data_IF_045261303126
#
_entry.id   IF_045261303126
#
_cell.length_a   1.000
_cell.length_b   1.000
_cell.length_c   1.000
_cell.angle_alpha   90.00
_cell.angle_beta   90.00
_cell.angle_gamma   90.00
#
_symmetry.space_group_name_H-M   'P 1'
#
loop_
_entity.id
_entity.type
_entity.pdbx_description
1 polymer ?
#
# COMPACT_ATOMS: atom_id res chain seq x y z
N UNK A 1 -3.00 -11.26 30.32
CA UNK A 1 -2.69 -10.11 29.31
C UNK A 1 -3.68 -8.83 29.00
N UNK A 2 -3.14 -7.74 28.74
CA UNK A 2 -4.19 -6.65 28.46
C UNK A 2 -4.45 -6.56 27.06
N UNK A 3 -5.72 -7.05 26.91
CA UNK A 3 -5.97 -6.52 25.42
C UNK A 3 -5.52 -5.50 24.65
N UNK A 4 -4.82 -5.26 23.44
CA UNK A 4 -4.69 -3.77 23.07
C UNK A 4 -5.80 -3.66 21.98
N UNK A 5 -6.53 -2.06 22.05
CA UNK A 5 -7.19 -1.79 21.45
C UNK A 5 -6.56 -1.05 19.79
N UNK A 6 -7.11 -1.29 18.74
CA UNK A 6 -6.74 -1.05 17.98
C UNK A 6 -7.75 -0.22 16.71
N UNK A 7 -7.39 1.13 16.13
CA UNK A 7 -8.56 1.53 15.40
C UNK A 7 -7.83 1.89 13.56
N UNK A 8 -8.55 1.00 12.86
CA UNK A 8 -8.34 0.92 11.41
C UNK A 8 -9.15 1.98 10.86
N UNK A 9 -8.34 3.22 10.57
CA UNK A 9 -9.00 4.23 9.24
C UNK A 9 -9.33 3.67 7.84
N UNK A 10 -9.96 3.82 7.50
CA UNK A 10 -9.71 3.21 5.74
C UNK A 10 -10.41 2.00 5.47
N UNK A 11 -10.65 1.60 6.52
CA UNK A 11 -11.13 0.32 7.25
C UNK A 11 -11.94 -0.72 6.03
N UNK A 12 -12.89 -0.29 4.75
CA UNK A 12 -13.56 -0.84 3.74
C UNK A 12 -11.98 -0.58 2.64
N UNK A 13 -10.89 -0.15 2.22
CA UNK A 13 -10.12 -0.30 1.51
C UNK A 13 -9.38 -1.69 1.37
N UNK A 14 -8.84 -1.19 -0.18
CA UNK A 14 -8.13 -2.81 -0.17
C UNK A 14 -7.31 -3.30 1.29
N UNK A 15 -5.80 -2.35 1.79
CA UNK A 15 -5.30 -2.38 2.99
C UNK A 15 -5.52 -2.85 4.12
N UNK A 16 -6.84 -1.73 4.43
CA UNK A 16 -7.88 -1.61 5.47
C UNK A 16 -8.52 -3.01 5.99
N UNK A 17 -9.35 -3.37 5.05
CA UNK A 17 -9.79 -4.82 5.01
C UNK A 17 -8.71 -6.02 5.28
N UNK A 18 -7.61 -6.38 4.82
CA UNK A 18 -6.64 -7.01 5.32
C UNK A 18 -6.40 -6.89 6.94
N UNK A 19 -6.13 -5.40 7.27
CA UNK A 19 -5.13 -5.01 8.34
C UNK A 19 -6.24 -6.01 9.63
N UNK A 20 -8.04 -5.30 9.24
CA UNK A 20 -8.71 -6.22 10.08
C UNK A 20 -8.95 -6.90 10.24
N UNK A 21 -9.15 -8.07 8.98
CA UNK A 21 -8.56 -9.57 9.43
C UNK A 21 -7.69 -9.53 9.94
N UNK A 22 -6.44 -9.73 9.63
CA UNK A 22 -5.57 -9.96 10.40
C UNK A 22 -5.18 -9.83 12.02
N UNK A 23 -5.56 -8.28 12.22
CA UNK A 23 -6.14 -8.46 13.63
C UNK A 23 -7.22 -8.82 14.06
N UNK A 24 -8.04 -8.95 13.83
CA UNK A 24 -9.29 -10.07 14.13
C UNK A 24 -9.13 -11.36 14.28
N UNK A 25 -7.74 -11.83 13.76
CA UNK A 25 -7.30 -13.16 14.05
C UNK A 25 -6.52 -13.13 15.08
N UNK A 26 -6.40 -12.58 16.06
CA UNK A 26 -5.52 -11.96 17.20
C UNK A 26 -6.05 -12.06 18.27
N UNK A 27 -6.12 -12.39 18.92
CA UNK A 27 -6.84 -12.76 20.63
C UNK A 27 -6.49 -11.86 21.62
N UNK A 28 -5.12 -11.07 21.26
CA UNK A 28 -4.99 -10.58 22.30
C UNK A 28 -5.43 -8.70 21.90
N UNK A 29 -6.00 -8.28 20.77
CA UNK A 29 -6.44 -7.94 19.71
C UNK A 29 -8.30 -7.11 19.65
N UNK A 30 -7.93 -6.22 20.36
CA UNK A 30 -9.79 -5.62 20.38
C UNK A 30 -9.84 -4.41 18.83
N UNK A 31 -10.06 -4.83 17.98
CA UNK A 31 -10.02 -3.67 16.61
C UNK A 31 -11.66 -3.16 16.36
N UNK A 32 -11.03 -1.83 16.22
CA UNK A 32 -12.35 -1.07 15.48
C UNK A 32 -11.71 -0.74 14.11
N UNK A 33 -12.68 -1.03 13.27
CA UNK A 33 -12.43 -0.64 11.85
C UNK A 33 -13.58 0.58 11.39
N UNK A 34 -13.05 1.52 10.99
CA UNK A 34 -14.26 2.71 10.27
C UNK A 34 -13.82 3.25 8.81
N UNK A 35 -14.82 2.79 8.08
CA UNK A 35 -14.48 3.36 6.75
C UNK A 35 -15.06 5.01 6.60
N UNK A 36 -14.87 5.54 5.42
CA UNK A 36 -15.30 6.81 5.03
C UNK A 36 -16.19 7.07 5.70
N UNK A 37 -17.43 6.72 5.24
CA UNK A 37 -18.74 7.20 5.48
C UNK A 37 -18.90 7.46 7.07
N UNK A 38 -18.13 6.40 8.30
CA UNK A 38 -18.14 6.33 9.56
C UNK A 38 -17.15 7.44 10.45
N UNK A 39 -15.81 7.89 9.31
CA UNK A 39 -15.21 8.89 9.67
C UNK A 39 -14.46 9.49 8.44
N UNK A 40 -14.95 10.89 8.78
CA UNK A 40 -14.24 11.58 7.28
C UNK A 40 -12.48 12.04 8.45
N UNK A 41 -11.40 11.67 7.86
CA UNK A 41 -10.30 12.21 8.44
C UNK A 41 -10.18 13.23 8.98
N UNK A 42 -10.62 14.25 7.68
CA UNK A 42 -10.67 15.53 7.69
C UNK A 42 -11.67 16.70 8.74
N UNK A 43 -12.53 15.97 9.53
CA UNK A 43 -12.74 16.43 10.85
C UNK A 43 -12.36 16.08 11.48
N UNK A 44 -11.70 17.45 12.20
CA UNK A 44 -10.72 16.98 13.80
C UNK A 44 -11.44 16.51 14.64
N UNK A 45 -12.62 16.59 14.92
CA UNK A 45 -14.22 16.57 16.09
C UNK A 45 -14.12 15.16 16.44
N UNK A 46 -14.66 14.15 14.88
CA UNK A 46 -14.78 13.20 14.65
C UNK A 46 -13.39 12.17 14.82
N UNK A 47 -12.15 12.73 13.99
CA UNK A 47 -11.04 12.21 14.47
C UNK A 47 -10.62 11.92 15.95
N UNK A 48 -10.56 12.88 16.95
CA UNK A 48 -10.51 13.08 18.43
C UNK A 48 -11.42 12.30 19.20
N UNK A 49 -12.88 12.04 18.56
CA UNK A 49 -13.75 10.58 18.88
C UNK A 49 -13.33 9.36 18.89
N UNK A 50 -12.84 9.15 17.52
CA UNK A 50 -12.63 8.09 17.20
C UNK A 50 -10.77 7.08 17.94
N UNK A 51 -10.16 8.12 17.88
CA UNK A 51 -8.68 7.69 18.39
C UNK A 51 -8.99 7.55 20.00
N UNK A 52 -9.62 8.06 20.53
CA UNK A 52 -9.62 8.23 22.00
C UNK A 52 -9.90 6.67 22.29
N UNK A 53 -9.24 6.19 23.30
CA UNK A 53 -9.47 4.82 24.04
C UNK A 53 -8.86 3.81 23.11
N UNK A 54 -7.93 4.18 22.26
CA UNK A 54 -7.22 3.05 21.61
C UNK A 54 -6.15 3.35 21.32
N UNK A 55 -5.09 2.16 21.77
CA UNK A 55 -3.47 1.79 22.32
C UNK A 55 -2.98 1.96 20.77
N UNK A 56 -3.18 1.68 19.63
CA UNK A 56 -2.27 1.76 18.00
C UNK A 56 -3.65 2.15 17.26
N UNK A 57 -3.21 3.18 16.74
CA UNK A 57 -3.93 3.30 15.24
C UNK A 57 -3.46 3.39 14.10
N UNK A 58 -4.01 2.50 13.30
CA UNK A 58 -3.29 2.24 11.53
C UNK A 58 -4.46 2.92 10.59
N UNK A 59 -3.53 3.95 9.99
CA UNK A 59 -4.48 4.82 9.21
C UNK A 59 -3.78 4.24 8.20
N UNK A 60 -5.28 4.34 6.92
CA UNK A 60 -5.19 3.42 5.59
C UNK A 60 -6.10 4.14 4.89
N UNK A 61 -6.54 5.19 5.46
CA UNK A 61 -7.79 6.63 4.85
C UNK A 61 -6.78 7.42 4.14
N UNK A 62 -6.60 7.30 2.89
CA UNK A 62 -6.32 7.72 1.87
C UNK A 62 -7.13 8.73 0.62
N UNK A 63 -6.47 9.99 0.18
CA UNK A 63 -6.97 10.05 -1.45
C UNK A 63 -6.19 9.16 -2.51
N UNK A 64 -6.29 7.69 -2.93
CA UNK A 64 -5.47 7.40 -3.83
C UNK A 64 -5.89 7.67 -5.33
N UNK A 65 -6.23 8.26 -6.37
CA UNK A 65 -6.51 8.46 -7.58
C UNK A 65 -5.83 9.68 -7.49
N UNK A 66 -4.25 9.25 -7.85
CA UNK A 66 -2.73 10.05 -8.20
C UNK A 66 -3.26 10.86 -9.85
N UNK A 67 -3.82 10.20 -10.53
CA UNK A 67 -4.33 11.16 -12.08
C UNK A 67 -5.28 12.38 -11.45
N UNK A 68 -6.12 12.03 -10.25
CA UNK A 68 -7.21 13.10 -10.14
C UNK A 68 -6.52 14.57 -9.30
N UNK A 69 -5.60 13.81 -8.39
CA UNK A 69 -5.09 14.77 -7.63
C UNK A 69 -4.31 15.65 -8.17
N UNK A 70 -3.90 15.86 -9.42
CA UNK A 70 -3.40 16.94 -10.27
C UNK A 70 -4.39 17.83 -10.63
N UNK A 71 -5.41 17.43 -11.16
CA UNK A 71 -6.72 18.42 -11.29
C UNK A 71 -7.07 18.91 -9.37
N UNK A 72 -7.11 18.18 -8.61
CA UNK A 72 -7.64 18.56 -7.16
C UNK A 72 -6.62 18.58 -6.19
N UNK A 73 -5.21 19.24 -6.11
CA UNK A 73 -4.61 18.94 -5.37
C UNK A 73 -4.53 19.15 -3.52
N UNK A 74 -5.33 20.33 -4.04
CA UNK A 74 -5.80 20.57 -2.53
C UNK A 74 -6.48 19.89 -2.02
N UNK A 75 -7.39 19.33 -2.41
CA UNK A 75 -8.62 17.99 -1.60
C UNK A 75 -7.94 17.12 -1.70
N UNK A 76 -6.89 16.01 -1.61
CA UNK A 76 -5.73 15.42 -2.08
C UNK A 76 -4.92 15.61 -0.68
N UNK A 77 -4.57 17.17 -0.58
CA UNK A 77 -3.37 17.59 0.67
C UNK A 77 -4.68 17.38 1.59
N UNK A 78 -5.90 17.90 1.79
CA UNK A 78 -6.59 17.91 2.61
C UNK A 78 -6.99 16.63 3.52
N UNK A 79 -7.39 15.79 2.46
CA UNK A 79 -7.24 13.85 3.40
C UNK A 79 -6.16 13.48 3.74
N UNK A 80 -4.73 13.91 2.50
CA UNK A 80 -3.41 13.15 2.92
C UNK A 80 -2.56 13.75 3.52
N UNK A 81 -2.82 15.31 3.78
CA UNK A 81 -1.75 15.91 4.85
C UNK A 81 -2.30 16.40 6.15
N UNK A 82 -4.09 17.38 5.82
CA UNK A 82 -4.30 17.59 6.82
C UNK A 82 -5.15 16.88 7.45
N UNK A 83 -5.76 15.50 6.98
CA UNK A 83 -6.26 14.71 7.77
C UNK A 83 -5.42 13.98 8.74
N UNK A 84 -4.25 13.41 8.08
CA UNK A 84 -3.13 13.04 9.02
C UNK A 84 -2.74 13.32 9.69
N UNK A 85 -2.84 14.80 9.97
CA UNK A 85 -2.51 16.21 11.03
C UNK A 85 -3.38 15.99 12.25
N UNK A 86 -4.54 15.62 11.51
CA UNK A 86 -5.86 15.45 12.61
C UNK A 86 -5.61 14.48 13.51
N UNK A 87 -5.32 12.84 12.82
CA UNK A 87 -4.67 11.87 13.27
C UNK A 87 -3.46 12.09 14.19
N UNK A 88 -2.34 12.31 13.77
CA UNK A 88 -1.45 12.96 14.39
C UNK A 88 -1.54 13.45 15.81
N UNK A 89 -1.85 14.48 15.64
CA UNK A 89 -2.83 15.31 16.62
C UNK A 89 -3.54 14.53 17.83
N UNK A 90 -4.36 14.04 17.58
CA UNK A 90 -4.98 13.10 18.29
C UNK A 90 -4.31 11.70 18.62
N UNK A 91 -3.38 11.34 18.18
CA UNK A 91 -2.63 10.24 18.90
C UNK A 91 -1.60 10.50 19.67
N UNK A 92 -1.19 12.00 19.74
CA UNK A 92 -0.50 12.49 20.88
C UNK A 92 -0.94 13.17 21.89
N UNK A 93 -2.23 13.73 22.03
CA UNK A 93 -3.31 14.35 22.92
C UNK A 93 -3.66 13.09 23.72
N UNK A 94 -3.55 11.62 22.96
CA UNK A 94 -4.51 10.58 23.76
C UNK A 94 -3.22 9.27 24.32
N UNK A 95 -1.72 9.54 23.73
CA UNK A 95 -0.50 8.69 23.69
C UNK A 95 -0.85 7.84 22.76
N UNK A 96 -1.45 7.44 21.76
CA UNK A 96 -1.79 6.23 21.02
C UNK A 96 -0.27 6.06 20.32
N UNK A 97 -0.03 4.83 19.24
CA UNK A 97 0.75 4.78 18.92
C UNK A 97 -0.08 5.26 17.67
N UNK A 98 1.27 5.84 16.18
CA UNK A 98 0.31 5.91 14.61
C UNK A 98 1.11 5.09 13.71
N UNK A 99 0.38 4.31 12.88
CA UNK A 99 1.03 3.69 11.95
C UNK A 99 0.48 4.18 10.51
N UNK A 100 1.15 4.84 9.55
CA UNK A 100 0.30 5.75 8.61
C UNK A 100 0.99 5.48 7.41
N UNK A 101 0.07 4.70 6.69
CA UNK A 101 0.52 4.29 5.44
C UNK A 101 0.83 5.34 4.15
N UNK A 102 2.29 5.74 3.51
CA UNK A 102 2.56 6.02 2.88
C UNK A 102 3.13 5.53 2.01
N UNK A 103 3.83 6.17 1.05
CA UNK A 103 4.00 5.49 -0.86
C UNK A 103 5.29 6.29 -1.27
N UNK A 104 5.84 5.31 -2.40
CA UNK A 104 6.97 5.45 -2.94
C UNK A 104 7.04 6.64 -3.75
N UNK A 105 5.77 7.78 -4.03
CA UNK A 105 5.51 8.49 -4.83
C UNK A 105 6.34 9.44 -4.13
N UNK A 106 6.49 9.96 -2.70
CA UNK A 106 7.30 10.69 -2.05
C UNK A 106 8.87 11.12 -2.58
N UNK A 107 9.36 10.18 -3.76
CA UNK A 107 10.74 10.10 -4.25
C UNK A 107 10.54 10.82 -5.30
N UNK A 108 11.70 11.11 -5.84
CA UNK A 108 11.92 11.53 -7.73
C UNK A 108 11.61 10.51 -8.83
N UNK A 109 12.07 9.34 -7.90
CA UNK A 109 12.00 8.37 -8.99
C UNK A 109 13.16 8.34 -9.96
N UNK A 110 13.83 9.34 -10.06
CA UNK A 110 15.48 8.51 -10.68
C UNK A 110 16.80 8.21 -10.84
N UNK A 111 16.33 7.27 -9.53
CA UNK A 111 17.84 6.63 -8.89
C UNK A 111 17.85 5.40 -9.86
N UNK A 112 18.80 4.60 -9.53
CA UNK A 112 18.79 3.34 -10.19
C UNK A 112 19.40 2.50 -8.97
N UNK A 113 18.93 2.91 -7.71
CA UNK A 113 19.45 1.93 -6.70
C UNK A 113 18.42 2.00 -5.64
N UNK A 114 17.79 1.01 -4.88
CA UNK A 114 16.95 0.86 -3.87
C UNK A 114 17.03 2.20 -3.22
N UNK A 115 15.66 2.95 -2.67
CA UNK A 115 16.16 4.39 -2.04
C UNK A 115 16.07 3.95 -0.60
N UNK A 116 17.04 3.92 0.11
CA UNK A 116 16.79 4.07 1.64
C UNK A 116 15.65 4.80 2.31
N UNK A 117 15.48 4.46 3.96
CA UNK A 117 14.13 5.10 4.46
C UNK A 117 14.55 6.57 4.87
N UNK A 118 15.85 7.11 4.86
CA UNK A 118 16.40 8.74 4.91
C UNK A 118 16.93 8.98 3.61
N UNK A 119 16.75 8.77 2.44
CA UNK A 119 16.85 9.60 1.23
C UNK A 119 15.80 10.65 0.97
N UNK A 120 16.63 11.92 0.59
CA UNK A 120 15.73 12.98 0.36
C UNK A 120 14.55 12.27 -0.52
N UNK A 121 13.59 13.06 -0.16
CA UNK A 121 11.90 13.10 -0.77
C UNK A 121 11.68 14.04 -2.25
N UNK A 122 10.87 13.77 -3.11
CA UNK A 122 11.28 14.90 -3.97
C UNK A 122 10.22 14.09 -5.05
N UNK A 123 8.74 14.61 -4.65
CA UNK A 123 7.65 13.95 -5.44
C UNK A 123 7.40 14.92 -6.63
N UNK A 124 7.30 14.42 -7.71
CA UNK A 124 6.97 14.77 -9.06
C UNK A 124 5.74 14.88 -9.36
N UNK A 125 4.53 14.36 -8.76
CA UNK A 125 3.34 14.52 -9.07
C UNK A 125 2.64 14.89 -7.51
N UNK A 126 1.25 15.49 -7.70
CA UNK A 126 0.31 16.17 -6.63
C UNK A 126 -0.11 15.02 -5.58
N UNK A 127 -0.20 13.52 -5.67
CA UNK A 127 -0.67 12.88 -4.81
C UNK A 127 0.79 12.41 -4.06
N UNK A 128 2.37 12.37 -4.23
CA UNK A 128 3.43 12.24 -3.69
C UNK A 128 3.39 13.90 -2.93
N UNK A 129 3.25 14.74 -3.71
CA UNK A 129 3.11 16.28 -2.15
C UNK A 129 2.15 15.87 -1.40
N UNK A 130 0.75 15.56 -1.57
CA UNK A 130 0.10 15.46 -0.92
C UNK A 130 0.72 14.33 0.38
N UNK A 131 0.49 13.24 0.24
CA UNK A 131 1.47 11.92 1.05
C UNK A 131 2.16 12.80 1.73
N UNK A 132 3.34 13.11 1.02
CA UNK A 132 4.58 14.04 1.97
C UNK A 132 4.00 14.86 3.07
N UNK A 133 3.03 15.90 2.83
CA UNK A 133 2.50 16.49 3.66
C UNK A 133 2.30 16.32 4.69
N UNK A 134 1.47 14.72 5.05
CA UNK A 134 0.82 13.60 6.05
C UNK A 134 2.14 12.77 6.84
N UNK A 135 3.20 12.71 6.10
CA UNK A 135 4.71 11.79 6.57
C UNK A 135 5.18 13.20 7.45
N UNK A 136 5.12 14.25 6.84
CA UNK A 136 5.75 15.61 7.83
C UNK A 136 5.18 15.94 9.17
N UNK A 137 3.43 15.71 8.99
CA UNK A 137 2.40 15.76 10.17
C UNK A 137 3.14 15.15 11.31
N UNK A 138 3.29 13.60 10.43
CA UNK A 138 2.99 12.77 11.19
C UNK A 138 4.89 12.79 12.12
N UNK A 139 5.64 13.02 11.86
CA UNK A 139 6.81 13.28 11.41
C UNK A 139 7.51 14.71 13.13
N UNK A 140 6.65 15.59 12.77
CA UNK A 140 6.39 16.60 13.56
C UNK A 140 6.20 16.47 14.95
N UNK A 141 4.70 15.44 14.71
CA UNK A 141 3.99 15.64 16.31
C UNK A 141 3.44 14.59 16.50
N UNK A 142 4.80 13.20 16.30
CA UNK A 142 4.69 11.93 17.16
C UNK A 142 6.14 11.68 16.79
N UNK A 143 7.25 12.44 17.09
CA UNK A 143 8.54 11.97 17.30
C UNK A 143 9.56 10.84 17.76
N UNK A 144 8.36 10.15 18.64
CA UNK A 144 8.62 8.85 19.61
C UNK A 144 7.47 8.07 19.11
N UNK A 145 6.20 8.06 18.48
CA UNK A 145 5.10 7.22 18.88
C UNK A 145 4.61 7.29 17.30
N UNK A 146 5.26 7.91 16.53
CA UNK A 146 4.82 8.10 14.73
C UNK A 146 5.78 6.90 13.98
N UNK A 147 4.74 6.33 12.74
CA UNK A 147 5.23 5.18 12.07
C UNK A 147 4.97 5.42 10.45
N UNK A 148 6.07 5.88 10.20
CA UNK A 148 5.87 6.23 8.48
C UNK A 148 5.96 4.72 7.91
N UNK A 149 4.84 4.34 7.29
CA UNK A 149 5.27 2.59 6.12
C UNK A 149 5.10 3.21 4.71
N UNK A 150 5.91 3.59 4.08
CA UNK A 150 5.58 3.77 2.53
C UNK A 150 5.56 2.10 1.74
N UNK A 151 4.66 2.08 0.92
CA UNK A 151 4.48 0.96 0.63
C UNK A 151 4.48 1.20 -1.36
N UNK A 152 4.44 0.52 -2.08
CA UNK A 152 4.00 0.59 -3.62
C UNK A 152 3.37 -0.68 -4.09
N UNK A 153 2.42 -0.31 -5.13
CA UNK A 153 2.05 -1.10 -6.48
C UNK A 153 1.14 -2.33 -4.98
N UNK A 154 0.37 -2.04 -4.64
CA UNK A 154 -0.03 -2.91 -3.59
C UNK A 154 -1.66 -3.56 -4.77
N UNK A 155 -1.45 -4.69 -4.30
CA UNK A 155 -2.89 -5.98 -4.65
C UNK A 155 -3.27 -6.39 -3.86
N UNK A 156 -4.47 -6.76 -4.08
CA UNK A 156 -4.98 -8.10 -2.85
C UNK A 156 -6.29 -8.69 -3.66
N UNK A 157 -7.38 -8.87 -2.25
CA UNK A 157 -8.61 -9.69 -2.73
C UNK A 157 -9.31 -8.16 -2.91
N UNK A 158 -9.55 -6.77 -2.17
CA UNK A 158 -10.34 -6.14 -2.22
C UNK A 158 -10.20 -5.07 -3.01
N UNK A 159 -11.19 -4.61 -4.27
CA UNK A 159 -11.58 -3.88 -4.53
C UNK A 159 -10.46 -3.49 -5.75
N UNK A 160 -10.32 -2.55 -6.69
CA UNK A 160 -9.74 -2.77 -7.88
C UNK A 160 -7.44 -2.81 -7.97
N UNK A 161 -7.46 -3.67 -8.72
CA UNK A 161 -6.08 -4.00 -8.41
C UNK A 161 -5.31 -4.31 -10.06
N UNK A 162 -4.09 -3.75 -10.02
CA UNK A 162 -3.37 -4.13 -11.37
C UNK A 162 -3.10 -6.11 -11.71
N UNK A 163 -3.11 -7.13 -10.66
CA UNK A 163 -2.93 -7.79 -10.84
C UNK A 163 -4.40 -8.96 -10.97
N UNK A 164 -5.22 -8.65 -10.60
CA UNK A 164 -6.75 -8.88 -11.16
C UNK A 164 -7.35 -8.51 -12.43
N UNK A 165 -7.10 -6.88 -12.41
CA UNK A 165 -7.12 -6.41 -14.04
C UNK A 165 -6.49 -7.23 -14.87
N UNK A 166 -5.19 -7.29 -14.78
CA UNK A 166 -4.33 -8.30 -15.71
C UNK A 166 -5.05 -9.66 -15.83
N UNK A 167 -5.75 -10.39 -15.18
CA UNK A 167 -6.36 -11.54 -15.08
C UNK A 167 -7.59 -11.46 -16.27
N UNK A 168 -8.46 -10.20 -15.62
CA UNK A 168 -9.76 -10.33 -16.09
C UNK A 168 -9.83 -9.72 -17.99
N UNK A 169 -8.25 -8.55 -18.38
CA UNK A 169 -7.90 -8.57 -19.60
C UNK A 169 -7.53 -10.42 -20.38
N UNK A 170 -7.06 -10.72 -19.90
CA UNK A 170 -6.52 -12.14 -20.49
C UNK A 170 -7.88 -13.12 -20.69
N UNK A 171 -8.34 -13.07 -20.07
CA UNK A 171 -10.10 -13.75 -20.39
C UNK A 171 -10.83 -12.74 -21.84
N UNK A 172 -10.09 -11.59 -22.43
CA UNK A 172 -11.23 -10.70 -23.02
C UNK A 172 -10.54 -10.30 -24.47
N UNK A 173 -8.62 -10.25 -23.93
CA UNK A 173 -7.55 -10.04 -25.35
C UNK A 173 -6.60 -10.75 -25.35
N UNK A 174 -6.41 -11.52 -26.85
CA UNK A 174 -5.64 -12.24 -27.26
C UNK A 174 -4.18 -11.44 -26.30
N UNK A 175 -4.25 -10.18 -26.74
CA UNK A 175 -2.66 -9.94 -26.37
C UNK A 175 -2.91 -8.69 -25.59
N UNK A 176 -2.05 -7.91 -24.54
CA UNK A 176 -2.04 -6.82 -23.81
C UNK A 176 -0.28 -6.01 -23.88
N UNK A 177 -0.61 -5.02 -24.24
CA UNK A 177 0.45 -3.66 -23.99
C UNK A 177 0.72 -3.50 -22.71
N UNK A 178 1.64 -3.53 -22.33
CA UNK A 178 2.20 -2.95 -20.83
C UNK A 178 3.51 -2.81 -20.54
N UNK A 179 3.45 -1.43 -19.57
CA UNK A 179 4.39 -0.41 -19.53
C UNK A 179 5.83 -1.19 -19.00
N UNK A 180 6.93 -0.98 -19.74
CA UNK A 180 7.87 -1.79 -19.10
C UNK A 180 9.39 -1.10 -18.77
N UNK A 181 9.23 0.28 -19.03
CA UNK A 181 10.44 0.93 -18.41
C UNK A 181 9.91 1.85 -16.98
N UNK A 182 8.85 1.38 -16.28
CA UNK A 182 8.89 1.47 -14.59
C UNK A 182 9.00 0.53 -13.94
N UNK A 183 9.88 0.72 -12.79
CA UNK A 183 10.10 -0.80 -11.74
C UNK A 183 10.03 -0.01 -10.63
N UNK A 184 9.43 -1.12 -10.13
CA UNK A 184 8.51 -0.94 -8.43
C UNK A 184 8.65 -2.35 -7.85
N UNK A 185 7.65 -2.85 -6.70
CA UNK A 185 7.83 -3.40 -5.87
C UNK A 185 6.53 -4.10 -5.71
N UNK A 186 5.79 -4.77 -6.78
CA UNK A 186 4.34 -5.46 -6.32
C UNK A 186 4.19 -5.74 -4.89
N UNK A 187 3.14 -5.63 -4.36
CA UNK A 187 3.18 -5.67 -2.90
C UNK A 187 1.78 -6.32 -1.97
N UNK A 188 1.46 -7.20 -1.67
CA UNK A 188 0.68 -8.16 -1.42
C UNK A 188 -0.24 -7.30 -0.32
N UNK A 189 -1.57 -6.95 -0.10
CA UNK A 189 -1.75 -6.02 1.25
C UNK A 189 -1.81 -6.93 1.89
N UNK A 190 -2.29 -8.35 2.02
CA UNK A 190 -2.53 -9.41 3.43
C UNK A 190 -1.26 -9.53 3.86
N UNK A 191 -0.18 -9.54 2.98
CA UNK A 191 1.46 -9.51 3.10
C UNK A 191 1.67 -8.50 3.97
N UNK A 192 1.56 -7.39 3.60
CA UNK A 192 1.59 -5.96 4.18
C UNK A 192 0.93 -5.85 5.43
N UNK A 193 -0.49 -6.33 5.54
CA UNK A 193 -1.06 -5.92 7.35
C UNK A 193 -0.85 -6.85 8.00
N UNK A 194 -0.16 -7.96 7.68
CA UNK A 194 1.00 -8.65 8.91
C UNK A 194 1.96 -8.29 9.42
N UNK A 195 2.63 -7.68 7.94
CA UNK A 195 3.66 -6.96 9.19
C UNK A 195 3.45 -5.44 9.63
N UNK A 196 2.48 -4.99 8.78
CA UNK A 196 1.67 -3.84 9.88
C UNK A 196 1.35 -4.27 11.68
N UNK A 197 0.51 -5.51 11.52
CA UNK A 197 0.53 -6.01 13.29
C UNK A 197 1.52 -5.96 13.46
N UNK A 198 2.68 -6.99 12.98
CA UNK A 198 3.88 -7.09 13.81
C UNK A 198 4.64 -5.99 14.05
N UNK A 199 4.68 -4.79 13.82
CA UNK A 199 5.74 -3.38 13.61
C UNK A 199 4.26 -2.61 15.04
N UNK A 200 3.42 -2.67 14.99
CA UNK A 200 2.60 -2.12 15.79
C UNK A 200 2.59 -3.13 17.60
N UNK A 201 2.71 -4.40 17.43
CA UNK A 201 3.42 -5.19 18.93
C UNK A 201 4.30 -4.75 18.80
N UNK A 202 5.64 -4.53 17.82
CA UNK A 202 6.84 -4.11 18.29
C UNK A 202 7.34 -3.01 18.97
N UNK A 203 6.28 -1.87 18.78
CA UNK A 203 6.42 -1.04 19.09
C UNK A 203 5.54 -0.53 20.49
N UNK A 204 4.42 -1.14 20.40
CA UNK A 204 3.72 -1.22 21.30
C UNK A 204 4.90 -1.70 23.21
N UNK A 205 5.39 -3.05 22.91
CA UNK A 205 6.73 -3.15 23.74
C UNK A 205 7.96 -2.97 23.74
N UNK A 206 8.25 -1.57 23.11
CA UNK A 206 9.16 -0.37 22.87
C UNK A 206 10.40 -1.18 22.42
N UNK A 207 10.52 -2.26 21.09
CA UNK A 207 11.09 -2.90 20.60
C UNK A 207 11.69 -2.09 19.31
N UNK A 208 10.31 -2.11 18.46
CA UNK A 208 10.07 -1.23 17.42
C UNK A 208 10.70 0.37 17.25
N UNK A 209 11.83 0.84 16.90
CA UNK A 209 12.09 2.58 16.72
C UNK A 209 10.89 3.22 16.33
N UNK A 210 10.20 4.88 16.30
CA UNK A 210 9.06 5.29 15.49
C UNK A 210 9.99 5.95 15.00
N UNK A 211 9.42 6.32 13.51
CA UNK A 211 10.42 6.55 11.94
C UNK A 211 9.64 5.93 11.51
N UNK A 212 10.36 5.76 9.99
CA UNK A 212 10.30 5.77 8.22
C UNK A 212 10.78 3.85 8.29
N UNK A 213 9.77 2.92 7.84
CA UNK A 213 9.77 1.98 7.19
C UNK A 213 9.03 1.75 5.80
N UNK A 214 9.90 0.80 4.84
CA UNK A 214 9.36 0.56 3.74
C UNK A 214 8.90 -0.82 3.76
N UNK A 215 7.66 -0.93 3.27
CA UNK A 215 6.60 -1.78 3.82
C UNK A 215 6.31 -2.41 2.26
N UNK A 216 7.47 -2.69 1.47
CA UNK A 216 7.31 -3.05 0.07
C UNK A 216 8.29 -4.59 -0.01
N UNK A 217 7.63 -5.53 -0.98
CA UNK A 217 8.19 -6.72 -1.53
C UNK A 217 9.67 -6.58 -1.34
N UNK A 218 10.67 -7.77 -0.90
CA UNK A 218 11.70 -7.66 -1.58
C UNK A 218 11.73 -8.31 -3.45
N UNK A 219 13.00 -7.31 -3.84
CA UNK A 219 13.10 -7.42 -5.08
C UNK A 219 12.26 -6.47 -5.75
N UNK A 220 12.21 -6.30 -7.22
CA UNK A 220 11.57 -5.59 -7.84
C UNK A 220 11.36 -6.31 -9.46
N UNK A 221 10.73 -5.56 -10.30
CA UNK A 221 10.50 -5.80 -11.73
C UNK A 221 9.10 -4.50 -12.31
N UNK A 222 9.30 -4.63 -13.70
CA UNK A 222 8.41 -3.62 -13.98
C UNK A 222 6.76 -4.14 -14.07
N UNK A 223 5.87 -3.22 -14.57
CA UNK A 223 4.49 -3.46 -14.55
C UNK A 223 4.41 -4.52 -15.78
N UNK A 224 5.12 -4.71 -16.95
CA UNK A 224 5.40 -5.99 -17.51
C UNK A 224 5.59 -6.94 -17.05
N UNK A 225 6.95 -7.21 -16.52
CA UNK A 225 7.45 -8.12 -15.91
C UNK A 225 5.95 -8.50 -14.74
N UNK A 226 5.54 -8.03 -14.16
CA UNK A 226 4.66 -8.38 -12.95
C UNK A 226 3.14 -8.84 -14.13
N UNK A 227 2.60 -8.33 -15.14
CA UNK A 227 1.98 -9.10 -16.01
C UNK A 227 2.04 -10.41 -16.47
N UNK A 228 3.67 -10.55 -16.99
CA UNK A 228 3.89 -11.74 -17.55
C UNK A 228 4.30 -12.17 -16.72
N UNK A 229 4.99 -11.84 -15.49
CA UNK A 229 4.60 -13.66 -14.02
C UNK A 229 3.36 -13.78 -13.71
N UNK A 230 2.08 -12.51 -13.55
CA UNK A 230 0.63 -13.35 -13.18
C UNK A 230 0.44 -13.72 -14.23
N UNK A 231 0.94 -13.89 -15.79
CA UNK A 231 0.13 -14.98 -16.82
C UNK A 231 0.46 -16.47 -16.58
N UNK A 232 1.83 -16.29 -16.07
CA UNK A 232 2.76 -17.42 -16.00
C UNK A 232 2.35 -18.06 -15.32
N UNK A 233 2.02 -17.92 -13.99
CA UNK A 233 1.57 -18.39 -12.55
C UNK A 233 0.02 -18.81 -12.46
N UNK A 234 -0.24 -18.29 -13.53
CA UNK A 234 -2.10 -18.56 -14.13
C UNK A 234 -1.97 -19.57 -15.38
N UNK A 235 -0.78 -19.96 -15.44
CA UNK A 235 -0.89 -20.98 -16.58
C UNK A 235 -1.47 -20.27 -18.01
N UNK A 236 -1.27 -18.95 -18.35
CA UNK A 236 -1.40 -18.30 -19.64
C UNK A 236 0.32 -18.35 -20.26
N UNK A 237 0.17 -18.01 -21.17
CA UNK A 237 1.00 -17.67 -22.29
C UNK A 237 1.74 -16.37 -21.93
N UNK A 238 2.69 -16.00 -21.01
CA UNK A 238 3.04 -14.63 -20.94
C UNK A 238 3.87 -14.23 -22.30
N UNK A 239 4.07 -14.14 -23.43
CA UNK A 239 4.19 -13.86 -24.46
C UNK A 239 2.85 -12.92 -25.30
N UNK A 240 1.65 -13.06 -24.50
CA UNK A 240 0.69 -12.59 -24.87
C UNK A 240 0.64 -10.88 -24.26
N UNK A 241 1.74 -10.22 -23.09
CA UNK A 241 2.14 -9.79 -22.55
C UNK A 241 3.18 -8.83 -23.71
N UNK A 242 3.08 -7.79 -24.08
CA UNK A 242 4.30 -7.25 -25.21
C UNK A 242 4.31 -5.81 -24.35
N UNK A 243 5.81 -5.54 -24.09
CA UNK A 243 6.25 -4.66 -23.83
C UNK A 243 5.97 -3.27 -24.34
N UNK A 244 5.81 -2.12 -23.66
CA UNK A 244 5.58 -0.68 -24.10
C UNK A 244 6.09 0.25 -23.11
N UNK A 245 6.49 1.24 -24.09
CA UNK A 245 7.38 2.69 -23.52
C UNK A 245 6.28 3.28 -22.88
N UNK A 246 5.90 4.26 -21.20
CA UNK A 246 5.20 4.62 -20.88
C UNK A 246 4.41 5.83 -21.55
N UNK A 247 4.98 6.44 -22.05
CA UNK A 247 4.80 7.28 -23.84
C UNK A 247 3.21 7.15 -24.61
N UNK A 248 3.36 5.64 -24.98
CA UNK A 248 2.08 5.00 -25.50
C UNK A 248 1.07 5.16 -24.63
N UNK A 249 1.10 5.25 -23.20
CA UNK A 249 0.21 5.60 -22.21
C UNK A 249 0.01 7.11 -21.20
N UNK A 250 -0.25 7.80 -21.89
CA UNK A 250 0.13 9.46 -21.22
C UNK A 250 -0.87 9.13 -20.33
N UNK A 251 -0.10 10.06 -18.74
CA UNK A 251 -1.16 10.64 -18.15
C UNK A 251 -1.23 11.07 -17.23
N UNK A 252 -2.26 12.31 -16.79
CA UNK A 252 -2.19 13.83 -16.19
C UNK A 252 -1.05 13.76 -14.93
N UNK A 253 -0.85 12.79 -14.29
CA UNK A 253 0.62 12.58 -12.80
C UNK A 253 1.89 11.87 -13.40
N UNK A 254 2.65 12.69 -13.56
CA UNK A 254 4.06 11.76 -13.79
C UNK A 254 4.22 10.68 -12.73
N UNK A 255 4.74 9.54 -13.50
CA UNK A 255 5.29 8.52 -12.80
C UNK A 255 6.68 8.45 -12.79
N UNK A 256 7.00 7.99 -11.38
CA UNK A 256 8.55 7.83 -10.90
C UNK A 256 9.03 6.56 -11.99
N UNK A 257 10.20 6.66 -12.89
CA UNK A 257 10.39 5.64 -13.70
C UNK A 257 11.51 4.08 -12.97
N UNK A 258 11.65 5.02 -10.89
CA UNK A 258 12.35 4.02 -10.38
C UNK A 258 11.61 4.18 -9.20
N UNK A 259 10.98 3.32 -8.71
CA UNK A 259 10.19 3.51 -7.32
C UNK A 259 10.90 2.31 -6.15
N UNK A 260 11.68 1.82 -6.01
CA UNK A 260 12.18 0.90 -5.49
C UNK A 260 13.09 1.47 -4.29
N UNK A 261 12.53 0.56 -3.34
CA UNK A 261 12.75 1.01 -1.82
C UNK A 261 13.16 -0.13 -0.68
N UNK A 262 14.41 0.13 -0.03
CA UNK A 262 15.28 -0.38 0.48
C UNK A 262 14.67 -0.61 2.22
N UNK A 263 14.71 -1.84 2.60
CA UNK A 263 14.52 -2.16 3.73
C UNK A 263 14.88 -2.35 5.54
N UNK A 264 15.67 -1.03 5.15
CA UNK A 264 16.84 -1.35 6.55
C UNK A 264 16.60 -1.27 7.72
N UNK A 265 15.52 -0.49 7.81
CA UNK A 265 14.77 -0.25 9.11
C UNK A 265 14.03 -1.16 10.17
N UNK A 266 13.23 -2.15 9.06
CA UNK A 266 12.78 -3.52 9.81
C UNK A 266 14.35 -4.23 10.27
N UNK A 267 15.27 -4.84 9.84
CA UNK A 267 16.36 -5.11 10.42
C UNK A 267 16.52 -4.70 11.80
N UNK A 268 16.37 -3.01 11.73
CA UNK A 268 16.74 -2.62 12.97
C UNK A 268 15.81 -2.89 14.10
N UNK A 269 14.47 -3.42 13.51
CA UNK A 269 13.41 -3.64 14.60
C UNK A 269 13.22 -4.39 14.69
N UNK A 270 14.23 -5.73 14.26
CA UNK A 270 14.33 -7.09 14.76
C UNK A 270 12.70 -7.79 13.98
N UNK A 271 12.84 -7.21 12.82
CA UNK A 271 11.60 -7.67 12.22
C UNK A 271 12.26 -7.93 11.25
N UNK A 272 11.32 -8.85 10.38
CA UNK A 272 12.13 -9.33 9.02
C UNK A 272 11.29 -8.65 7.95
N UNK A 273 11.64 -8.08 6.00
CA UNK A 273 11.27 -7.71 5.44
C UNK A 273 10.33 -8.53 5.00
N UNK A 274 9.49 -7.94 4.09
CA UNK A 274 8.12 -8.71 3.55
C UNK A 274 9.33 -9.79 2.58
N UNK A 275 8.76 -11.07 2.47
CA UNK A 275 9.11 -11.80 1.10
C UNK A 275 9.43 -11.28 -0.41
N UNK A 276 10.24 -11.78 -1.57
CA UNK A 276 10.07 -11.38 -2.52
C UNK A 276 8.77 -10.94 -3.19
N UNK A 277 8.78 -10.15 -4.24
CA UNK A 277 7.49 -10.15 -5.11
C UNK A 277 6.43 -11.18 -5.54
N UNK A 278 7.28 -12.05 -6.22
CA UNK A 278 7.21 -13.38 -7.16
C UNK A 278 6.91 -14.25 -5.98
N UNK A 279 7.44 -14.67 -4.96
CA UNK A 279 6.99 -15.70 -3.90
C UNK A 279 5.11 -15.06 -3.54
N UNK A 280 5.18 -13.31 -2.64
CA UNK A 280 3.91 -12.93 -2.64
C UNK A 280 2.92 -13.44 -3.84
N UNK A 281 3.44 -13.19 -5.00
CA UNK A 281 2.25 -13.09 -6.25
C UNK A 281 1.78 -14.66 -6.45
N UNK A 282 2.83 -15.57 -6.01
CA UNK A 282 2.61 -17.58 -5.95
C UNK A 282 1.50 -17.63 -4.85
N UNK A 283 1.93 -16.71 -3.68
CA UNK A 283 0.75 -17.17 -2.75
C UNK A 283 -0.67 -16.26 -2.72
N UNK A 284 -0.55 -15.24 -3.43
CA UNK A 284 -1.87 -14.41 -3.81
C UNK A 284 -2.78 -15.04 -4.33
N UNK A 285 -2.44 -15.65 -5.73
CA UNK A 285 -2.85 -16.55 -6.91
C UNK A 285 -3.67 -17.52 -6.36
N UNK A 286 -3.10 -18.73 -5.60
CA UNK A 286 -3.81 -19.45 -4.72
C UNK A 286 -5.07 -19.08 -3.78
N UNK A 287 -4.90 -17.91 -3.26
CA UNK A 287 -5.92 -17.15 -2.28
C UNK A 287 -7.37 -17.28 -3.18
N UNK A 288 -8.29 -17.57 -2.63
CA UNK A 288 -9.71 -17.53 -2.70
C UNK A 288 -10.03 -16.77 -4.14
N UNK A 289 -9.76 -15.08 -3.37
CA UNK A 289 -10.53 -14.21 -4.24
C UNK A 289 -9.70 -13.88 -5.67
N UNK A 290 -8.31 -14.49 -5.82
CA UNK A 290 -7.44 -14.73 -7.20
C UNK A 290 -7.94 -15.92 -8.52
N UNK A 291 -8.04 -17.34 -7.03
CA UNK A 291 -8.24 -18.35 -7.74
C UNK A 291 -9.81 -18.91 -8.66
N UNK A 292 -10.74 -17.81 -8.34
CA UNK A 292 -11.76 -17.72 -9.32
C UNK A 292 -10.82 -16.75 -10.63
N UNK A 293 -10.56 -15.75 -10.49
CA UNK A 293 -10.05 -14.97 -12.05
C UNK A 293 -9.01 -15.77 -12.71
N UNK A 294 -8.36 -16.18 -11.91
CA UNK A 294 -7.30 -17.29 -12.61
C UNK A 294 -8.11 -18.63 -13.39
N UNK A 295 -9.28 -19.11 -12.91
CA UNK A 295 -10.32 -20.11 -13.58
C UNK A 295 -10.48 -19.48 -14.57
N UNK A 296 -11.32 -18.22 -15.13
CA UNK A 296 -12.16 -17.36 -15.62
C UNK A 296 -11.19 -17.47 -16.86
N UNK A 297 -9.91 -16.84 -16.31
CA UNK A 297 -8.56 -16.60 -17.78
C UNK A 297 -8.88 -17.58 -18.07
N UNK A 298 -8.25 -18.93 -17.72
CA UNK A 298 -7.77 -19.97 -18.38
C UNK A 298 -9.02 -20.79 -19.44
N UNK A 299 -10.16 -20.66 -19.04
CA UNK A 299 -11.39 -21.28 -19.71
C UNK A 299 -11.40 -20.41 -20.95
N UNK A 300 -11.50 -19.04 -20.94
CA UNK A 300 -11.59 -17.84 -22.12
C UNK A 300 -10.64 -17.95 -23.03
N UNK A 301 -9.08 -18.12 -22.63
CA UNK A 301 -8.07 -18.66 -23.62
C UNK A 301 -7.99 -19.69 -24.32
N UNK A 302 -9.19 -20.62 -23.88
CA UNK A 302 -8.63 -21.61 -24.96
C UNK A 302 -9.68 -22.86 -25.82
N UNK A 303 -10.23 -21.54 -26.63
CA UNK A 303 -11.29 -21.74 -27.61
C UNK A 303 -9.96 -21.44 -29.00
N UNK A 304 -9.80 -22.50 -29.86
CA UNK A 304 -9.06 -21.99 -30.89
C UNK A 304 -10.48 -21.37 -31.64
N UNK A 305 -9.33 -20.70 -32.75
CA UNK A 305 -10.72 -20.06 -33.90
C UNK A 305 -10.99 -21.15 -35.15
N UNK A 306 -12.37 -20.97 -34.74
CA UNK A 306 -13.45 -21.95 -35.46
C UNK A 306 -13.11 -21.61 -37.14
#
# INVERSE_FOLDING_TARGET
MTTTSWLVTGARGLLGQDVLAELAADPDAAVTGLGRDQLDITDPTAVRAAVTGHGVVVNCAAWTDVDGAERAEAAATAVNGAGVRHLARACADSGALLLHISTDYVFPGDSRRPYPEDAPTGPVNAYGRSKLAGERAVAELLPGTGYIVRTAWLYGAHGPNFVATMLELAARRETLDVVADQHGQPTWSRALARQLAALGRAALAGRAPAGIYHGTAAGHTTWCGLARETFRLSGLDPERVRPVDSDKFPRPAARPAFGVLGHGNWLRAGLAPLPRWDDQLTAALKAPAFAALVAAARTSGGSPPS
#
